data_IF_303064142369
#
_entry.id   IF_303064142369
#
_cell.length_a   1.000
_cell.length_b   1.000
_cell.length_c   1.000
_cell.angle_alpha   90.00
_cell.angle_beta   90.00
_cell.angle_gamma   90.00
#
_symmetry.space_group_name_H-M   'P 1'
#
loop_
_entity.id
_entity.type
_entity.pdbx_description
1 polymer ?
#
# COMPACT_ATOMS: atom_id res chain seq x y z
N UNK A 1 18.34 -25.14 -13.80
CA UNK A 1 17.31 -26.01 -14.98
C UNK A 1 18.50 -26.78 -15.05
N UNK A 2 20.08 -27.20 -14.21
CA UNK A 2 20.82 -28.16 -15.22
C UNK A 2 20.50 -29.42 -14.46
N UNK A 3 19.65 -29.29 -13.07
CA UNK A 3 18.93 -30.11 -12.43
C UNK A 3 17.87 -30.95 -13.40
N UNK A 4 17.28 -29.96 -14.14
CA UNK A 4 16.05 -30.87 -14.93
C UNK A 4 16.67 -31.73 -16.14
N UNK A 5 17.63 -31.49 -16.85
CA UNK A 5 18.75 -31.76 -17.80
C UNK A 5 19.10 -33.32 -16.83
N UNK A 6 19.53 -33.38 -15.99
CA UNK A 6 20.07 -34.17 -15.22
C UNK A 6 19.32 -35.51 -14.88
N UNK A 7 17.86 -34.94 -14.42
CA UNK A 7 16.88 -35.98 -14.16
C UNK A 7 16.76 -36.14 -15.48
N UNK A 8 16.42 -35.92 -16.02
CA UNK A 8 16.04 -36.17 -17.82
C UNK A 8 16.73 -37.24 -18.29
N UNK A 9 18.10 -37.40 -18.56
CA UNK A 9 19.19 -37.68 -18.20
C UNK A 9 19.16 -39.03 -17.73
N UNK A 10 19.25 -39.41 -16.33
CA UNK A 10 18.96 -40.47 -14.96
C UNK A 10 17.78 -41.16 -15.46
N UNK A 11 16.91 -40.54 -15.77
CA UNK A 11 15.46 -41.30 -16.23
C UNK A 11 15.42 -41.83 -17.42
N UNK A 12 15.91 -41.56 -18.33
CA UNK A 12 16.02 -42.28 -19.62
C UNK A 12 17.53 -43.21 -19.92
N UNK A 13 18.23 -43.14 -19.06
CA UNK A 13 19.87 -43.94 -19.10
C UNK A 13 19.26 -45.98 -18.45
N UNK A 14 19.36 -46.70 -19.03
CA UNK A 14 18.90 -47.68 -18.76
C UNK A 14 20.40 -48.54 -18.97
N UNK A 15 21.32 -48.28 -18.81
CA UNK A 15 22.96 -49.32 -18.60
C UNK A 15 23.27 -48.19 -17.47
N UNK A 16 23.97 -48.86 -16.57
CA UNK A 16 25.17 -48.36 -15.52
C UNK A 16 26.16 -47.16 -15.83
N UNK A 17 26.99 -47.72 -17.45
CA UNK A 17 27.74 -46.34 -18.12
C UNK A 17 27.16 -45.53 -17.88
N UNK A 18 26.06 -45.51 -19.11
CA UNK A 18 25.28 -44.26 -19.10
C UNK A 18 24.19 -43.33 -18.27
N UNK A 19 24.06 -43.96 -17.14
CA UNK A 19 23.33 -43.43 -15.94
C UNK A 19 24.61 -42.65 -15.30
N UNK A 20 26.21 -43.58 -15.36
CA UNK A 20 26.94 -42.66 -14.14
C UNK A 20 27.86 -41.72 -15.18
N UNK A 21 27.10 -41.36 -16.41
CA UNK A 21 28.05 -40.53 -17.19
C UNK A 21 27.55 -38.68 -16.59
N UNK A 22 28.63 -37.88 -16.90
CA UNK A 22 28.59 -36.21 -16.25
C UNK A 22 27.67 -35.59 -17.69
N UNK A 23 26.69 -35.23 -17.34
CA UNK A 23 26.16 -34.35 -18.68
C UNK A 23 26.49 -32.83 -18.19
N UNK A 24 27.53 -32.91 -17.45
CA UNK A 24 28.28 -31.43 -16.77
C UNK A 24 29.22 -31.21 -17.77
N UNK A 25 29.09 -30.93 -19.48
CA UNK A 25 30.18 -31.46 -20.43
C UNK A 25 30.33 -29.89 -21.40
N UNK A 26 30.91 -28.98 -21.50
CA UNK A 26 31.73 -27.97 -21.65
C UNK A 26 32.34 -28.05 -23.52
N UNK A 27 32.61 -29.36 -24.01
CA UNK A 27 33.19 -30.00 -24.73
C UNK A 27 32.48 -30.49 -25.91
N UNK A 28 32.75 -30.45 -27.25
CA UNK A 28 32.46 -30.79 -28.36
C UNK A 28 32.38 -32.07 -28.74
N UNK A 29 33.54 -32.97 -27.87
CA UNK A 29 34.55 -33.98 -28.30
C UNK A 29 33.76 -35.50 -27.35
N UNK A 30 33.40 -34.70 -26.09
CA UNK A 30 32.52 -35.36 -25.47
C UNK A 30 31.20 -35.49 -25.51
N UNK A 31 30.16 -34.58 -25.83
CA UNK A 31 29.11 -34.90 -25.93
C UNK A 31 28.77 -36.05 -27.54
N UNK A 32 29.98 -36.44 -28.21
CA UNK A 32 30.63 -36.83 -29.84
C UNK A 32 30.41 -38.71 -29.05
N UNK A 33 31.26 -38.15 -27.72
CA UNK A 33 31.60 -39.73 -27.35
C UNK A 33 30.24 -40.05 -26.75
N UNK A 34 29.81 -39.32 -26.29
CA UNK A 34 28.56 -39.59 -24.99
C UNK A 34 26.96 -39.84 -26.45
N UNK A 35 26.72 -39.10 -27.21
CA UNK A 35 26.06 -39.71 -28.25
C UNK A 35 26.54 -41.43 -28.69
N UNK A 36 27.92 -41.48 -28.94
CA UNK A 36 28.19 -42.63 -29.41
C UNK A 36 28.09 -43.61 -28.50
N UNK A 37 28.26 -43.48 -27.46
CA UNK A 37 27.73 -44.51 -26.19
C UNK A 37 26.36 -45.44 -26.27
N UNK A 38 25.24 -43.67 -26.18
CA UNK A 38 23.93 -43.66 -26.08
C UNK A 38 23.65 -44.84 -27.14
N UNK A 39 24.03 -44.14 -28.55
CA UNK A 39 23.60 -45.64 -29.96
C UNK A 39 24.25 -46.73 -29.53
N UNK A 40 25.51 -46.91 -29.01
CA UNK A 40 25.67 -48.45 -29.08
C UNK A 40 25.30 -49.75 -28.00
N UNK A 41 24.64 -48.52 -27.12
CA UNK A 41 24.45 -49.61 -25.54
C UNK A 41 22.29 -49.25 -25.49
N UNK A 42 22.04 -48.07 -25.71
CA UNK A 42 20.85 -48.17 -25.50
C UNK A 42 19.58 -47.90 -26.35
N UNK A 43 19.84 -47.57 -27.96
CA UNK A 43 19.53 -47.78 -29.22
C UNK A 43 19.45 -49.04 -29.93
N UNK A 44 19.77 -50.10 -29.51
CA UNK A 44 19.86 -51.53 -29.78
C UNK A 44 18.63 -51.93 -29.92
N UNK A 45 17.86 -52.71 -31.02
CA UNK A 45 16.66 -53.46 -31.27
C UNK A 45 16.02 -54.19 -30.18
N UNK A 46 15.31 -53.84 -29.51
CA UNK A 46 14.43 -55.19 -28.72
C UNK A 46 13.94 -55.89 -29.48
N UNK A 47 14.23 -57.39 -29.68
CA UNK A 47 13.70 -58.47 -30.34
C UNK A 47 12.53 -59.00 -29.85
N UNK A 48 12.12 -58.64 -28.31
CA UNK A 48 11.10 -59.31 -27.80
C UNK A 48 9.63 -58.01 -27.71
N UNK A 49 9.89 -56.69 -28.37
CA UNK A 49 9.12 -56.00 -28.33
C UNK A 49 8.42 -56.02 -29.66
N UNK A 50 7.62 -55.49 -29.87
CA UNK A 50 6.46 -55.02 -31.26
C UNK A 50 7.79 -54.13 -32.00
N UNK A 51 7.75 -53.84 -33.03
CA UNK A 51 9.07 -53.26 -33.81
C UNK A 51 8.46 -51.52 -33.84
N UNK A 52 7.42 -51.12 -33.49
CA UNK A 52 6.73 -50.16 -34.07
C UNK A 52 6.76 -49.63 -32.26
N UNK A 53 6.71 -50.13 -31.30
CA UNK A 53 6.76 -49.50 -29.84
C UNK A 53 8.35 -49.65 -29.33
N UNK A 54 9.12 -50.09 -29.99
CA UNK A 54 10.51 -50.21 -29.80
C UNK A 54 11.19 -48.82 -30.67
N UNK A 55 10.37 -48.95 -31.53
CA UNK A 55 11.19 -47.73 -32.86
C UNK A 55 10.67 -46.78 -31.82
N UNK A 56 9.36 -46.08 -31.31
CA UNK A 56 9.23 -45.29 -30.79
C UNK A 56 9.46 -45.11 -29.33
N UNK A 57 10.01 -46.28 -28.33
CA UNK A 57 11.16 -45.71 -27.30
C UNK A 57 11.90 -45.45 -27.57
N UNK A 58 12.93 -45.89 -28.65
CA UNK A 58 14.29 -45.32 -28.66
C UNK A 58 14.35 -43.63 -29.22
N UNK A 59 13.25 -43.33 -29.88
CA UNK A 59 13.38 -41.91 -30.74
C UNK A 59 12.70 -41.30 -29.05
N UNK A 60 11.96 -41.60 -28.52
CA UNK A 60 11.63 -40.79 -26.87
C UNK A 60 12.94 -40.16 -26.50
N UNK A 61 13.69 -41.80 -26.00
CA UNK A 61 15.03 -41.51 -25.61
C UNK A 61 16.39 -40.65 -25.96
N UNK A 62 16.34 -40.73 -27.62
CA UNK A 62 16.96 -39.46 -28.27
C UNK A 62 16.57 -38.10 -28.36
N UNK A 63 15.09 -37.70 -28.38
CA UNK A 63 14.51 -36.59 -28.07
C UNK A 63 15.18 -36.34 -26.69
N UNK A 64 14.94 -36.82 -25.74
CA UNK A 64 15.22 -36.84 -23.98
C UNK A 64 16.52 -36.36 -24.00
N UNK A 65 17.36 -37.62 -24.55
CA UNK A 65 18.86 -37.20 -24.57
C UNK A 65 19.35 -35.83 -25.32
N UNK A 66 19.13 -35.42 -26.62
CA UNK A 66 19.79 -34.28 -27.37
C UNK A 66 19.23 -33.57 -26.26
N UNK A 67 18.10 -33.38 -25.37
CA UNK A 67 17.75 -31.86 -24.71
C UNK A 67 18.52 -31.95 -23.44
N UNK A 68 18.98 -32.93 -23.11
CA UNK A 68 19.74 -33.03 -22.01
C UNK A 68 20.77 -32.21 -22.12
N UNK A 69 22.10 -32.64 -23.25
CA UNK A 69 23.21 -32.56 -23.56
C UNK A 69 23.49 -31.41 -24.67
N UNK A 70 22.03 -30.48 -25.32
CA UNK A 70 22.20 -30.07 -26.48
C UNK A 70 22.03 -28.36 -25.81
N UNK A 71 21.25 -28.19 -25.22
CA UNK A 71 21.41 -26.90 -24.46
C UNK A 71 22.94 -26.09 -24.19
N UNK A 72 23.71 -24.98 -24.57
CA UNK A 72 24.19 -24.69 -24.59
C UNK A 72 24.61 -23.63 -22.96
N UNK A 73 23.10 -22.90 -22.92
CA UNK A 73 22.71 -22.49 -21.57
C UNK A 73 20.92 -22.99 -21.51
N UNK A 74 21.38 -23.39 -20.02
CA UNK A 74 20.48 -24.33 -19.27
C UNK A 74 19.59 -23.13 -18.90
N UNK A 75 18.74 -22.28 -19.59
CA UNK A 75 17.60 -21.45 -19.20
C UNK A 75 15.85 -22.02 -19.29
N UNK A 76 15.21 -21.13 -18.80
CA UNK A 76 13.52 -21.66 -19.11
C UNK A 76 13.36 -21.86 -20.38
N UNK A 77 13.52 -20.40 -21.29
CA UNK A 77 13.28 -20.56 -22.03
C UNK A 77 13.66 -20.98 -23.16
N UNK A 78 14.76 -21.96 -23.12
CA UNK A 78 15.42 -23.14 -23.79
C UNK A 78 14.89 -24.24 -23.79
N UNK A 79 14.24 -24.30 -22.62
CA UNK A 79 13.25 -25.76 -22.23
C UNK A 79 12.48 -25.99 -22.73
N UNK A 80 11.95 -24.70 -22.66
CA UNK A 80 10.39 -24.38 -23.07
C UNK A 80 10.45 -24.69 -24.68
N UNK A 81 11.58 -23.78 -24.98
CA UNK A 81 11.57 -24.17 -26.92
C UNK A 81 11.69 -25.46 -27.37
N UNK A 82 12.52 -26.09 -26.99
CA UNK A 82 13.23 -27.50 -26.88
C UNK A 82 11.75 -28.32 -27.23
N UNK A 83 10.75 -27.84 -26.35
CA UNK A 83 10.03 -29.03 -25.86
C UNK A 83 8.86 -28.58 -27.00
N UNK A 84 8.36 -27.06 -27.54
CA UNK A 84 7.65 -26.75 -28.68
C UNK A 84 7.99 -27.40 -29.57
N UNK A 85 9.64 -26.69 -29.93
CA UNK A 85 10.15 -27.10 -30.79
C UNK A 85 9.81 -29.00 -31.40
N UNK A 86 10.38 -29.99 -30.45
CA UNK A 86 9.26 -31.55 -30.42
C UNK A 86 8.10 -31.37 -30.80
N UNK A 87 7.48 -30.44 -29.92
CA UNK A 87 5.79 -31.00 -30.22
C UNK A 87 5.20 -30.57 -31.67
N UNK A 88 5.73 -29.49 -32.54
CA UNK A 88 5.95 -28.65 -33.61
C UNK A 88 6.22 -29.96 -34.70
N UNK A 89 7.02 -30.79 -34.35
CA UNK A 89 7.60 -31.65 -35.48
C UNK A 89 6.94 -32.33 -35.86
N UNK A 90 6.84 -32.42 -37.29
CA UNK A 90 5.64 -32.74 -38.19
C UNK A 90 6.02 -34.43 -38.51
N UNK A 91 7.21 -34.43 -38.25
CA UNK A 91 7.83 -36.00 -38.42
C UNK A 91 7.59 -36.80 -37.22
N UNK A 92 6.48 -36.74 -36.50
CA UNK A 92 6.30 -37.37 -35.19
C UNK A 92 4.86 -37.60 -35.44
N UNK A 93 4.80 -38.89 -35.14
CA UNK A 93 3.09 -39.28 -35.18
C UNK A 93 2.49 -38.71 -33.95
N UNK A 94 0.86 -38.73 -33.83
CA UNK A 94 0.27 -38.36 -32.44
C UNK A 94 0.58 -39.46 -31.18
N UNK A 95 0.52 -40.28 -31.03
CA UNK A 95 1.62 -41.42 -30.53
C UNK A 95 2.16 -41.00 -29.88
N UNK A 96 3.66 -40.66 -30.69
CA UNK A 96 4.65 -40.54 -30.66
C UNK A 96 5.44 -39.23 -29.71
N UNK A 97 3.96 -37.94 -30.18
CA UNK A 97 3.87 -36.75 -29.80
C UNK A 97 3.41 -36.95 -28.02
N UNK A 98 2.17 -37.82 -27.74
CA UNK A 98 1.63 -37.94 -26.46
C UNK A 98 2.81 -39.21 -25.45
N UNK A 99 3.17 -39.65 -25.92
CA UNK A 99 4.22 -40.44 -25.31
C UNK A 99 5.61 -39.30 -24.98
N UNK A 100 5.95 -38.69 -25.92
CA UNK A 100 7.23 -37.55 -25.41
C UNK A 100 6.48 -36.66 -24.32
N UNK A 101 5.20 -35.94 -23.92
CA UNK A 101 4.33 -35.16 -23.36
C UNK A 101 4.30 -36.14 -22.37
N UNK A 102 4.18 -37.15 -21.68
CA UNK A 102 4.30 -37.87 -20.79
C UNK A 102 5.21 -38.03 -20.20
N UNK A 103 6.72 -38.58 -20.62
CA UNK A 103 7.70 -38.65 -20.28
C UNK A 103 8.43 -37.48 -19.67
N UNK A 104 8.34 -35.80 -20.93
CA UNK A 104 8.31 -34.71 -20.32
C UNK A 104 7.53 -34.29 -18.80
N UNK A 105 6.28 -34.42 -18.71
CA UNK A 105 5.56 -34.03 -17.55
C UNK A 105 6.10 -35.09 -16.32
N UNK A 106 6.33 -36.56 -16.75
CA UNK A 106 7.19 -37.44 -15.41
C UNK A 106 8.69 -36.79 -15.10
N UNK A 107 9.26 -36.00 -15.84
CA UNK A 107 10.43 -35.96 -15.66
C UNK A 107 10.60 -34.33 -14.80
N UNK A 108 8.99 -33.26 -15.67
CA UNK A 108 8.78 -32.27 -14.87
C UNK A 108 8.42 -32.28 -13.43
N UNK A 109 7.74 -33.63 -12.80
CA UNK A 109 6.90 -33.97 -11.79
C UNK A 109 8.42 -34.24 -10.64
N UNK A 110 9.16 -34.79 -11.02
CA UNK A 110 10.19 -35.35 -10.62
C UNK A 110 11.27 -33.45 -9.71
N UNK A 111 11.38 -32.94 -11.40
CA UNK A 111 11.79 -31.92 -10.70
C UNK A 111 11.53 -30.99 -9.75
N UNK A 112 10.19 -30.41 -10.16
CA UNK A 112 9.72 -29.83 -9.08
C UNK A 112 9.29 -30.59 -7.70
N UNK A 113 9.21 -31.76 -7.10
CA UNK A 113 9.26 -32.63 -5.96
C UNK A 113 10.59 -32.32 -5.57
N UNK A 114 11.87 -32.89 -6.28
CA UNK A 114 13.19 -32.21 -5.52
C UNK A 114 13.57 -30.97 -5.22
N UNK A 115 13.21 -29.87 -6.22
CA UNK A 115 13.04 -28.42 -5.88
C UNK A 115 12.55 -27.81 -4.54
N UNK A 116 10.96 -28.34 -4.83
CA UNK A 116 10.59 -28.44 -3.54
C UNK A 116 10.97 -28.95 -2.10
N UNK A 117 11.53 -29.86 -1.74
CA UNK A 117 12.49 -30.29 -0.79
C UNK A 117 13.98 -29.88 -0.45
N UNK A 118 14.01 -29.03 -1.43
CA UNK A 118 15.61 -28.54 -1.41
C UNK A 118 15.25 -27.33 -0.78
N UNK A 119 13.66 -26.50 -1.88
CA UNK A 119 13.52 -25.35 -1.05
C UNK A 119 12.94 -25.81 0.74
N UNK A 120 12.27 -26.44 1.09
CA UNK A 120 11.93 -26.66 2.25
C UNK A 120 12.62 -27.18 3.91
N UNK A 121 13.68 -27.73 3.08
CA UNK A 121 15.67 -28.04 3.84
C UNK A 121 15.97 -26.63 3.58
N UNK A 122 15.80 -25.64 2.85
CA UNK A 122 16.42 -24.64 2.98
C UNK A 122 15.75 -23.43 4.28
N UNK A 123 14.50 -23.63 4.09
CA UNK A 123 13.44 -22.93 5.27
C UNK A 123 13.53 -23.49 6.12
N UNK A 124 13.74 -24.51 6.50
CA UNK A 124 13.79 -25.19 8.06
C UNK A 124 15.15 -25.21 8.43
N UNK A 125 16.07 -24.83 7.36
CA UNK A 125 17.56 -24.24 8.32
C UNK A 125 17.93 -22.95 7.99
N UNK A 126 17.42 -22.08 7.64
CA UNK A 126 17.11 -20.64 7.78
C UNK A 126 17.29 -19.71 9.13
N UNK A 127 18.25 -19.11 9.30
CA UNK A 127 18.21 -18.44 10.49
C UNK A 127 17.37 -17.44 10.36
N UNK A 128 16.36 -16.86 11.52
CA UNK A 128 15.37 -15.84 11.48
C UNK A 128 16.45 -14.67 11.72
N UNK A 129 16.39 -13.87 11.16
CA UNK A 129 17.63 -12.79 11.18
C UNK A 129 16.98 -11.56 12.26
N UNK A 130 15.68 -11.45 12.02
CA UNK A 130 15.21 -10.53 12.45
C UNK A 130 14.05 -11.04 13.63
N UNK A 131 13.50 -10.68 14.66
CA UNK A 131 12.92 -10.73 15.79
C UNK A 131 12.14 -9.63 15.99
N UNK A 132 12.15 -8.35 15.75
CA UNK A 132 11.74 -7.42 16.21
C UNK A 132 10.62 -6.58 14.68
N UNK A 133 9.99 -5.85 15.07
CA UNK A 133 9.22 -5.65 13.94
C UNK A 133 9.79 -3.71 13.52
N UNK A 134 9.69 -3.16 12.65
CA UNK A 134 9.64 -1.72 12.93
C UNK A 134 9.27 -0.82 13.24
N UNK A 135 9.11 -0.69 14.48
CA UNK A 135 9.22 -0.11 15.64
C UNK A 135 9.62 -0.68 16.98
N UNK A 136 10.43 -1.93 16.72
CA UNK A 136 10.87 -2.79 18.03
C UNK A 136 10.31 -3.24 19.10
N UNK A 137 9.21 -3.99 18.42
CA UNK A 137 8.36 -5.18 18.97
C UNK A 137 8.72 -6.11 19.10
N UNK A 138 8.84 -7.29 19.68
CA UNK A 138 9.32 -8.54 19.38
C UNK A 138 7.98 -9.23 19.02
N UNK A 139 8.17 -9.33 17.36
CA UNK A 139 7.50 -10.64 16.74
C UNK A 139 8.30 -11.73 16.62
N UNK A 140 7.10 -12.79 16.20
CA UNK A 140 7.62 -14.40 15.85
C UNK A 140 7.09 -15.02 14.80
N UNK A 141 7.05 -15.97 14.17
CA UNK A 141 6.93 -16.90 13.14
C UNK A 141 5.35 -17.44 13.11
N UNK A 142 5.02 -17.37 14.27
CA UNK A 142 3.48 -17.99 14.48
C UNK A 142 2.57 -16.53 15.30
N UNK A 143 2.71 -15.68 14.80
CA UNK A 143 1.36 -14.26 14.73
C UNK A 143 1.04 -14.42 13.36
N UNK A 144 -0.26 -14.23 13.91
CA UNK A 144 -1.41 -14.18 12.46
C UNK A 144 -1.15 -13.00 11.60
N UNK A 145 -0.46 -11.73 12.30
CA UNK A 145 -0.60 -10.71 11.55
C UNK A 145 1.43 -10.24 10.92
N UNK A 146 1.99 -11.76 11.07
CA UNK A 146 3.13 -11.76 10.58
C UNK A 146 3.60 -12.62 9.49
N UNK A 147 4.26 -12.15 8.19
CA UNK A 147 4.68 -12.27 7.28
C UNK A 147 5.78 -12.72 7.27
N UNK A 148 6.05 -14.00 7.10
CA UNK A 148 7.84 -14.65 6.76
C UNK A 148 8.21 -14.44 5.27
N UNK A 149 9.24 -13.62 5.09
CA UNK A 149 9.82 -13.66 3.64
C UNK A 149 11.14 -14.27 3.65
N UNK A 150 11.47 -15.34 2.88
CA UNK A 150 13.24 -16.04 3.21
C UNK A 150 13.98 -14.89 1.49
N UNK A 151 14.79 -14.64 1.94
CA UNK A 151 15.61 -13.58 1.00
C UNK A 151 16.98 -13.85 1.63
N UNK A 152 18.32 -14.04 0.53
CA UNK A 152 19.55 -13.82 0.70
C UNK A 152 19.88 -15.37 1.64
N UNK A 153 19.29 -16.43 1.70
CA UNK A 153 19.70 -17.85 2.37
C UNK A 153 19.23 -17.14 4.26
N UNK A 154 18.16 -16.31 4.29
CA UNK A 154 17.53 -15.82 5.31
C UNK A 154 16.57 -15.89 5.63
N UNK A 155 15.36 -15.90 7.30
CA UNK A 155 14.27 -15.15 7.18
C UNK A 155 14.09 -14.10 7.60
N UNK A 156 13.14 -13.08 6.84
CA UNK A 156 12.63 -11.94 7.34
C UNK A 156 11.45 -11.36 7.47
N UNK A 157 11.28 -11.58 9.58
CA UNK A 157 9.93 -11.18 9.80
C UNK A 157 9.34 -9.70 9.44
N UNK A 158 7.87 -9.15 9.44
CA UNK A 158 7.28 -8.34 8.40
C UNK A 158 5.02 -8.57 9.60
N UNK A 159 5.33 -7.32 10.02
CA UNK A 159 3.56 -7.53 10.59
C UNK A 159 2.97 -6.95 9.35
N UNK A 160 2.27 -7.19 8.93
CA UNK A 160 1.36 -6.65 7.90
C UNK A 160 1.35 -5.10 7.67
N UNK A 161 1.03 -4.24 9.00
CA UNK A 161 1.59 -2.66 9.01
C UNK A 161 2.63 -2.54 8.41
N UNK A 162 3.76 -3.12 8.44
CA UNK A 162 4.77 -3.22 8.25
C UNK A 162 4.89 -3.25 6.44
N UNK A 163 4.37 -4.58 6.42
CA UNK A 163 4.29 -4.82 4.48
C UNK A 163 3.45 -3.42 4.03
N UNK A 164 2.40 -3.50 4.85
CA UNK A 164 1.83 -1.86 3.93
C UNK A 164 2.27 -0.60 4.01
N UNK A 165 2.93 -0.52 4.65
CA UNK A 165 3.96 1.00 4.84
C UNK A 165 5.04 0.77 3.78
N UNK A 166 5.98 -0.25 4.05
CA UNK A 166 7.03 -0.43 3.11
C UNK A 166 6.27 -0.60 1.44
N UNK A 167 5.33 -1.47 0.95
CA UNK A 167 4.57 -1.21 -0.07
C UNK A 167 4.44 -0.03 -0.50
N UNK A 168 2.66 0.55 0.22
CA UNK A 168 2.55 2.02 0.05
C UNK A 168 3.43 3.05 -0.39
N UNK A 169 4.24 3.38 0.86
CA UNK A 169 5.56 3.72 0.33
C UNK A 169 6.51 3.71 -1.06
N UNK A 170 6.68 2.34 -1.22
CA UNK A 170 7.25 2.21 -2.95
C UNK A 170 6.28 2.70 -3.69
N UNK A 171 4.99 2.24 -3.88
CA UNK A 171 4.36 2.67 -4.86
C UNK A 171 3.48 4.31 -5.10
N UNK A 172 3.27 4.80 -4.19
CA UNK A 172 2.89 5.99 -3.66
C UNK A 172 3.95 7.31 -4.46
N UNK A 173 5.28 6.84 -4.45
CA UNK A 173 6.34 7.26 -4.85
C UNK A 173 6.27 8.72 -5.85
N UNK A 174 5.95 9.97 -5.84
CA UNK A 174 5.61 11.12 -6.93
C UNK A 174 6.98 11.85 -6.82
N UNK A 175 7.82 11.83 -7.03
CA UNK A 175 8.76 12.96 -6.94
C UNK A 175 8.39 14.19 -7.92
N UNK A 176 8.34 15.44 -7.63
CA UNK A 176 8.00 16.89 -7.97
C UNK A 176 6.27 16.62 -8.93
N UNK A 177 5.60 15.59 -8.06
CA UNK A 177 4.10 15.19 -8.57
C UNK A 177 3.89 14.57 -9.49
N UNK A 178 5.25 13.72 -9.95
CA UNK A 178 5.03 13.16 -11.35
C UNK A 178 5.60 11.61 -10.58
N UNK A 179 4.02 10.78 -11.35
CA UNK A 179 3.75 9.31 -10.68
C UNK A 179 4.84 8.95 -11.11
N UNK A 180 5.75 8.25 -10.36
CA UNK A 180 7.18 7.38 -10.59
C UNK A 180 7.52 6.10 -9.33
N UNK A 181 6.19 5.30 -9.71
CA UNK A 181 6.21 3.95 -8.33
C UNK A 181 7.81 3.11 -8.29
N UNK A 182 7.89 3.24 -7.42
CA UNK A 182 9.20 2.33 -7.08
C UNK A 182 8.93 0.19 -6.90
N UNK A 183 9.59 -0.28 -7.01
CA UNK A 183 9.95 -1.49 -6.70
C UNK A 183 10.00 -1.51 -5.21
N UNK A 184 8.75 -2.60 -4.66
CA UNK A 184 8.71 -2.59 -3.18
C UNK A 184 10.09 -3.37 -2.83
N UNK A 185 10.77 -2.98 -1.64
CA UNK A 185 12.42 -3.43 -1.26
C UNK A 185 12.20 -4.33 0.43
N UNK A 186 13.18 -5.23 0.51
CA UNK A 186 13.39 -5.50 1.74
C UNK A 186 14.03 -4.33 2.98
N UNK A 187 13.88 -3.82 3.22
CA UNK A 187 14.41 -2.74 4.08
C UNK A 187 15.53 -3.34 4.73
N UNK A 188 16.18 -4.18 5.14
CA UNK A 188 17.04 -4.51 5.69
C UNK A 188 18.04 -5.08 4.56
N UNK A 189 17.87 -5.37 3.49
CA UNK A 189 18.73 -5.60 2.19
C UNK A 189 18.92 -4.88 1.10
N UNK A 190 17.90 -3.86 1.16
CA UNK A 190 17.78 -3.09 0.03
C UNK A 190 17.26 -4.14 -1.12
N UNK A 191 16.84 -5.18 -1.23
CA UNK A 191 16.43 -6.04 -2.28
C UNK A 191 15.36 -6.14 -2.82
N UNK A 192 14.69 -6.39 -4.14
CA UNK A 192 13.26 -5.92 -4.20
C UNK A 192 12.40 -7.28 -4.15
N UNK A 193 11.77 -7.58 -3.58
CA UNK A 193 10.56 -8.23 -3.54
C UNK A 193 10.26 -8.73 -5.08
N UNK A 194 10.43 -10.79 -4.94
CA UNK A 194 10.25 -10.82 -6.58
C UNK A 194 8.56 -11.24 -6.94
N UNK A 195 8.02 -11.57 -7.94
CA UNK A 195 6.66 -11.37 -8.49
C UNK A 195 6.23 -12.87 -7.43
N UNK A 196 7.31 -13.62 -6.62
CA UNK A 196 6.57 -14.85 -6.04
C UNK A 196 6.40 -14.63 -4.35
N UNK A 197 7.25 -13.93 -4.20
CA UNK A 197 7.12 -13.02 -2.27
C UNK A 197 6.05 -12.25 -2.60
N UNK A 198 5.67 -11.05 -4.13
CA UNK A 198 4.55 -10.23 -3.70
C UNK A 198 3.34 -10.79 -4.13
N UNK A 199 3.29 -12.46 -4.68
CA UNK A 199 2.21 -12.99 -4.62
C UNK A 199 1.51 -13.94 -3.18
N UNK A 200 2.96 -14.51 -2.41
CA UNK A 200 2.71 -14.89 -1.50
C UNK A 200 2.13 -13.79 -0.09
N UNK A 201 2.60 -12.07 -0.01
CA UNK A 201 2.77 -11.38 1.15
C UNK A 201 0.88 -11.11 0.12
N UNK A 202 0.37 -11.05 -1.00
CA UNK A 202 -0.90 -10.44 -1.10
C UNK A 202 -1.99 -11.87 -0.57
N UNK A 203 -1.60 -12.80 -1.02
CA UNK A 203 -2.27 -13.52 -0.48
C UNK A 203 -2.72 -13.84 1.10
N UNK A 204 -1.59 -13.92 1.64
CA UNK A 204 -1.29 -13.70 3.26
C UNK A 204 -2.15 -12.22 3.71
N UNK A 205 -2.19 -11.12 3.06
CA UNK A 205 -2.74 -9.82 3.51
C UNK A 205 -4.35 -10.10 3.21
N UNK A 206 -4.65 -11.03 2.20
CA UNK A 206 -6.33 -11.12 1.90
C UNK A 206 -6.88 -12.44 2.06
N UNK A 207 -6.03 -13.22 2.96
CA UNK A 207 -7.22 -14.47 3.64
C UNK A 207 -6.81 -13.96 5.04
N UNK A 208 -6.17 -13.06 5.84
CA UNK A 208 -6.23 -12.52 7.03
C UNK A 208 -7.13 -11.53 7.10
N UNK A 209 -8.24 -11.06 7.83
CA UNK A 209 -9.12 -10.21 8.17
C UNK A 209 -8.23 -8.61 7.99
N UNK A 210 -7.41 -8.38 7.16
CA UNK A 210 -6.53 -7.30 7.23
C UNK A 210 -7.32 -6.25 6.36
N UNK A 211 -7.41 -4.83 6.29
CA UNK A 211 -7.43 -3.69 5.10
C UNK A 211 -6.55 -3.43 4.32
N UNK A 212 -6.65 -4.16 2.70
CA UNK A 212 -5.80 -4.55 2.09
C UNK A 212 -6.03 -3.18 1.43
N UNK A 213 -4.29 -2.27 0.76
CA UNK A 213 -4.30 -0.84 0.25
C UNK A 213 -4.72 -0.71 -1.38
N UNK A 214 -5.53 -0.43 -1.82
CA UNK A 214 -5.57 0.23 -2.57
C UNK A 214 -4.57 -0.07 -3.57
N UNK A 215 -3.85 0.78 -3.31
CA UNK A 215 -2.53 0.70 -4.55
C UNK A 215 -1.97 -0.83 -4.42
N UNK A 216 -1.50 -1.73 -3.33
CA UNK A 216 -1.49 -2.72 -3.20
C UNK A 216 -2.63 -3.84 -4.49
N UNK A 217 -3.96 -3.57 -4.05
CA UNK A 217 -4.52 -4.66 -4.92
C UNK A 217 -4.68 -3.94 -6.27
N UNK A 218 -4.45 -3.16 -6.74
CA UNK A 218 -3.95 -2.47 -8.29
C UNK A 218 -2.69 -2.79 -8.95
N UNK A 219 -2.24 -2.84 -8.17
CA UNK A 219 -0.51 -3.34 -8.61
C UNK A 219 -0.71 -4.96 -8.80
N UNK A 220 -1.36 -5.94 -7.91
CA UNK A 220 -1.71 -6.75 -8.24
C UNK A 220 -2.48 -7.10 -9.42
N UNK A 221 -3.50 -6.23 -9.37
CA UNK A 221 -4.14 -6.70 -11.03
C UNK A 221 -3.34 -6.42 -12.13
N UNK A 222 -2.05 -5.63 -11.82
CA UNK A 222 -1.00 -5.40 -12.98
C UNK A 222 -0.07 -6.19 -13.06
N UNK A 223 -0.47 -7.39 -12.66
CA UNK A 223 0.42 -8.82 -12.60
C UNK A 223 2.26 -8.62 -12.24
N UNK A 224 1.88 -7.11 -11.03
CA UNK A 224 3.12 -7.03 -10.04
C UNK A 224 3.84 -5.98 -11.19
N UNK A 225 3.48 -5.14 -12.51
CA UNK A 225 4.24 -4.40 -13.62
C UNK A 225 4.01 -3.15 -13.09
N UNK A 226 5.47 -2.67 -12.57
CA UNK A 226 5.60 -1.01 -12.50
C UNK A 226 4.70 -0.05 -13.71
N UNK A 227 5.25 -0.49 -15.13
CA UNK A 227 4.71 0.36 -16.09
C UNK A 227 3.58 0.38 -16.44
N UNK A 228 2.77 -1.13 -16.26
CA UNK A 228 1.35 -0.74 -16.39
C UNK A 228 0.51 -0.44 -14.82
N UNK A 229 1.23 -0.57 -13.95
CA UNK A 229 0.38 -0.20 -12.63
C UNK A 229 0.63 1.14 -12.67
N UNK A 230 1.54 2.23 -13.29
CA UNK A 230 1.89 3.57 -13.27
C UNK A 230 0.88 4.43 -14.64
N UNK A 231 0.69 3.58 -15.69
CA UNK A 231 -0.28 4.20 -16.50
C UNK A 231 -1.49 3.98 -15.93
N UNK A 232 -1.87 2.74 -15.37
CA UNK A 232 -3.40 2.54 -15.01
C UNK A 232 -3.70 3.29 -13.85
N UNK A 233 -2.80 3.93 -12.78
CA UNK A 233 -3.53 3.82 -11.30
C UNK A 233 -2.62 5.33 -11.29
N UNK A 234 -2.38 6.06 -12.65
CA UNK A 234 -1.70 7.50 -12.39
C UNK A 234 -1.66 8.12 -11.33
N UNK A 235 -3.26 8.68 -11.18
CA UNK A 235 -4.44 9.40 -10.12
C UNK A 235 -4.26 9.24 -8.68
N UNK A 236 -4.15 7.74 -8.96
CA UNK A 236 -4.71 7.44 -7.10
C UNK A 236 -3.02 7.56 -6.76
N UNK A 237 -1.81 7.05 -7.41
CA UNK A 237 -0.48 7.39 -6.86
C UNK A 237 -0.25 8.58 -6.61
N UNK A 238 -0.63 9.65 -7.24
CA UNK A 238 -0.55 11.49 -6.95
C UNK A 238 -1.28 11.86 -5.91
N UNK A 239 -1.96 11.63 -5.64
CA UNK A 239 -2.91 11.60 -4.27
C UNK A 239 -2.62 10.84 -3.56
N UNK A 240 -2.45 9.73 -3.85
CA UNK A 240 -1.71 8.84 -2.26
C UNK A 240 -0.34 9.62 -1.81
N UNK A 241 0.33 10.29 -2.66
CA UNK A 241 1.80 10.81 -2.52
C UNK A 241 1.30 12.33 -2.03
N UNK A 242 0.24 13.18 -2.51
CA UNK A 242 -0.01 14.56 -1.91
C UNK A 242 -0.61 14.37 -0.33
N UNK A 243 -1.24 13.31 0.01
CA UNK A 243 -1.85 13.36 1.50
C UNK A 243 -0.53 12.42 2.24
N UNK A 244 0.41 12.49 1.79
CA UNK A 244 1.46 11.82 2.71
C UNK A 244 2.42 13.40 2.43
N UNK A 245 2.71 13.94 1.20
CA UNK A 245 3.51 15.01 1.57
C UNK A 245 2.95 16.26 2.54
N UNK A 246 1.72 16.32 2.12
CA UNK A 246 0.94 17.85 3.09
C UNK A 246 1.09 17.09 4.62
N UNK A 247 1.31 15.59 5.41
CA UNK A 247 1.30 15.39 6.54
C UNK A 247 3.08 15.35 7.14
N UNK A 248 3.83 15.21 6.05
CA UNK A 248 4.95 14.68 6.51
C UNK A 248 6.44 15.75 6.23
N UNK A 249 5.73 17.08 5.31
CA UNK A 249 7.15 17.88 4.82
C UNK A 249 7.21 18.97 6.00
N UNK A 250 8.94 19.48 5.17
CA UNK A 250 9.66 20.60 6.41
C UNK A 250 8.07 21.51 6.83
N UNK A 251 8.26 22.07 7.87
CA UNK A 251 7.85 22.83 8.52
C UNK A 251 7.58 24.70 7.09
N UNK A 252 9.09 24.60 7.12
CA UNK A 252 9.47 26.06 6.48
C UNK A 252 9.16 25.38 4.63
N UNK A 253 9.10 24.75 4.72
CA UNK A 253 7.98 24.59 2.65
C UNK A 253 6.49 24.71 3.04
N UNK A 254 6.13 23.75 4.16
CA UNK A 254 4.76 23.89 4.45
C UNK A 254 4.27 25.68 4.50
N UNK A 255 5.39 26.39 5.33
CA UNK A 255 5.32 27.75 5.79
C UNK A 255 4.93 28.56 4.30
N UNK A 256 6.05 28.40 3.74
CA UNK A 256 6.16 29.23 2.04
C UNK A 256 4.80 28.90 1.52
N UNK A 257 4.77 27.64 1.41
CA UNK A 257 3.54 27.61 0.20
C UNK A 257 2.32 27.83 0.80
N UNK A 258 1.87 28.08 2.41
CA UNK A 258 0.72 28.53 2.91
C UNK A 258 0.56 29.96 2.86
N UNK A 259 1.56 30.79 2.78
CA UNK A 259 1.57 32.25 2.43
C UNK A 259 1.45 32.35 0.73
N UNK A 260 2.38 31.92 0.17
CA UNK A 260 1.58 32.14 -0.81
C UNK A 260 0.36 30.83 -1.67
N UNK A 261 -0.38 30.33 -0.70
CA UNK A 261 -1.75 30.20 -1.48
C UNK A 261 -2.44 31.45 -0.33
N UNK A 262 -2.04 32.01 0.19
CA UNK A 262 -2.87 32.88 1.40
C UNK A 262 -3.24 34.15 0.35
N UNK A 263 -2.08 34.63 0.01
CA UNK A 263 -1.50 35.87 -1.27
C UNK A 263 -2.09 35.85 -2.61
N UNK A 264 -2.56 33.95 -3.07
CA UNK A 264 -3.42 34.03 -4.67
C UNK A 264 -4.77 34.33 -4.22
N UNK A 265 -5.39 33.33 -3.10
CA UNK A 265 -6.56 33.64 -3.15
C UNK A 265 -7.05 35.28 -2.65
N UNK A 266 -8.24 36.10 -3.29
CA UNK A 266 -8.47 37.05 -3.23
C UNK A 266 -9.03 37.38 -1.43
N UNK A 267 -9.48 36.15 -0.99
CA UNK A 267 -10.13 36.65 0.24
C UNK A 267 -9.53 36.89 1.23
N UNK A 268 -8.45 36.48 1.41
CA UNK A 268 -7.07 36.47 2.26
C UNK A 268 -6.18 37.28 2.10
N UNK A 269 -6.19 37.66 1.35
CA UNK A 269 -5.24 39.10 1.05
C UNK A 269 -4.86 40.12 2.12
N UNK A 270 -6.74 40.63 2.92
CA UNK A 270 -6.05 41.91 3.78
C UNK A 270 -5.63 40.90 4.80
N UNK A 271 -5.19 39.68 5.21
CA UNK A 271 -4.59 39.12 6.41
C UNK A 271 -3.39 39.48 6.07
N UNK A 272 -3.09 40.19 7.09
CA UNK A 272 -1.19 40.44 7.45
C UNK A 272 -0.78 40.07 9.26
N UNK A 273 -0.59 38.91 8.31
CA UNK A 273 0.45 37.83 9.47
C UNK A 273 1.51 38.39 9.95
N UNK A 274 1.83 38.67 11.10
CA UNK A 274 3.17 39.14 11.66
C UNK A 274 4.41 38.28 11.39
N UNK A 275 5.61 38.66 11.28
CA UNK A 275 6.76 38.25 10.97
C UNK A 275 7.42 36.95 11.92
N UNK A 276 7.03 37.85 13.22
CA UNK A 276 7.39 36.55 14.72
C UNK A 276 6.33 35.63 14.93
N UNK A 277 5.02 35.67 13.86
CA UNK A 277 4.33 34.43 14.58
C UNK A 277 4.82 32.98 14.01
N UNK A 278 4.85 32.39 15.29
CA UNK A 278 5.28 30.84 15.13
C UNK A 278 4.39 30.31 13.62
N UNK A 279 6.04 29.89 13.29
CA UNK A 279 5.63 29.19 11.69
C UNK A 279 5.17 27.62 11.87
N UNK A 280 5.21 27.13 12.99
CA UNK A 280 4.31 25.51 13.57
C UNK A 280 3.34 25.43 13.55
N UNK A 281 2.84 26.65 14.43
CA UNK A 281 1.49 27.37 14.45
C UNK A 281 1.03 27.35 13.49
N UNK A 282 1.12 28.30 12.55
CA UNK A 282 0.77 28.35 11.48
C UNK A 282 0.38 27.11 10.37
N UNK A 283 1.59 26.48 10.60
CA UNK A 283 1.62 25.43 9.57
C UNK A 283 0.32 24.54 9.81
N UNK A 284 0.40 24.16 11.71
CA UNK A 284 -1.46 23.56 12.14
C UNK A 284 -2.02 23.63 11.61
N UNK A 285 -2.29 25.15 11.52
CA UNK A 285 -3.45 25.39 11.23
C UNK A 285 -3.65 25.57 9.75
N UNK A 286 -3.07 26.07 9.21
CA UNK A 286 -2.83 25.90 7.80
C UNK A 286 -2.95 24.49 6.80
N UNK A 287 -2.20 23.86 7.52
CA UNK A 287 -2.13 22.55 7.29
C UNK A 287 -3.40 21.45 6.23
N UNK A 288 -4.82 21.83 7.06
CA UNK A 288 -5.70 21.35 6.41
C UNK A 288 -6.25 22.11 5.01
N UNK A 289 -6.23 23.56 4.99
CA UNK A 289 -6.09 23.93 3.92
C UNK A 289 -5.14 23.74 2.84
N UNK A 290 -4.20 23.34 2.82
CA UNK A 290 -2.90 23.01 2.32
C UNK A 290 -3.33 21.90 1.35
N UNK A 291 -3.74 20.98 2.51
CA UNK A 291 -4.41 19.73 1.73
C UNK A 291 -5.34 20.03 0.22
N UNK A 292 -6.36 21.16 0.92
CA UNK A 292 -6.95 21.34 -1.03
C UNK A 292 -6.59 22.08 -1.98
N UNK A 293 -5.07 23.15 -1.31
CA UNK A 293 -4.53 23.95 -2.26
C UNK A 293 -3.67 22.90 -3.53
N UNK A 294 -3.12 22.19 -2.59
CA UNK A 294 -2.15 21.08 -3.16
C UNK A 294 -2.73 20.22 -4.19
N UNK A 295 -4.36 19.72 -3.86
CA UNK A 295 -4.89 18.82 -4.78
C UNK A 295 -5.68 19.92 -6.04
N UNK A 296 -6.26 20.76 -5.64
CA UNK A 296 -6.64 21.94 -6.61
C UNK A 296 -5.25 22.05 -7.72
N UNK A 297 -4.24 22.40 -7.56
CA UNK A 297 -3.35 22.08 -8.01
C UNK A 297 -2.34 21.27 -9.17
N UNK A 298 -2.12 20.16 -7.92
CA UNK A 298 -2.17 19.09 -8.64
C UNK A 298 -2.99 17.94 -8.73
N UNK A 299 -3.70 17.91 -8.83
CA UNK A 299 -4.48 16.69 -8.76
C UNK A 299 -4.34 16.22 -10.51
N UNK A 300 -4.46 15.04 -11.03
CA UNK A 300 -5.43 14.53 -12.32
C UNK A 300 -6.82 14.37 -12.43
N UNK A 301 -7.19 14.64 -11.37
CA UNK A 301 -9.08 14.36 -11.02
C UNK A 301 -9.36 16.01 -11.67
N UNK A 302 -10.10 16.32 -12.16
CA UNK A 302 -10.73 17.48 -12.74
C UNK A 302 -12.04 17.71 -11.71
N UNK A 303 -12.43 16.37 -11.94
CA UNK A 303 -13.87 17.24 -10.81
C UNK A 303 -13.24 17.08 -8.89
N UNK A 304 -12.35 16.47 -8.80
CA UNK A 304 -11.34 16.74 -7.58
C UNK A 304 -10.66 17.90 -7.22
N UNK A 305 -10.02 18.57 -8.03
CA UNK A 305 -9.80 20.28 -8.77
C UNK A 305 -10.22 21.20 -8.34
N UNK A 306 -11.82 20.70 -9.06
CA UNK A 306 -13.24 21.92 -9.07
C UNK A 306 -13.42 21.78 -7.83
N UNK A 307 -13.28 20.36 -6.86
CA UNK A 307 -14.40 20.38 -5.59
C UNK A 307 -13.51 21.39 -4.77
N UNK A 308 -11.96 21.01 -4.74
CA UNK A 308 -10.86 21.06 -3.64
C UNK A 308 -11.06 22.84 -4.34
N UNK A 309 -10.79 23.58 -5.22
CA UNK A 309 -10.60 24.97 -5.44
C UNK A 309 -12.27 25.84 -4.89
N UNK A 310 -12.93 25.43 -5.73
CA UNK A 310 -15.12 25.52 -4.52
C UNK A 310 -14.84 25.89 -2.86
N UNK A 311 -13.89 24.16 -2.35
CA UNK A 311 -14.24 24.02 -0.91
C UNK A 311 -12.79 25.35 -0.55
N UNK A 312 -11.89 25.09 -0.89
CA UNK A 312 -10.80 25.83 -0.10
C UNK A 312 -11.40 27.51 -0.31
N UNK A 313 -11.69 28.00 -1.69
CA UNK A 313 -12.30 29.82 -1.63
C UNK A 313 -13.37 29.79 -0.67
N UNK A 314 -14.19 29.31 -0.02
CA UNK A 314 -14.90 29.26 1.10
C UNK A 314 -14.85 28.97 2.43
N UNK A 315 -13.58 28.33 2.37
CA UNK A 315 -12.99 27.96 3.90
C UNK A 315 -12.25 29.12 4.28
N UNK A 316 -11.75 29.20 3.10
CA UNK A 316 -10.34 30.81 3.18
C UNK A 316 -11.08 32.16 3.03
N UNK A 317 -12.09 32.27 3.30
CA UNK A 317 -13.42 33.54 2.87
C UNK A 317 -13.78 33.39 4.30
N UNK A 318 -14.39 32.27 4.48
CA UNK A 318 -14.81 31.82 6.08
C UNK A 318 -13.55 33.02 7.83
N UNK A 319 -12.48 31.49 7.06
CA UNK A 319 -11.32 31.94 8.01
C UNK A 319 -10.96 33.41 7.89
N UNK A 320 -11.06 33.80 6.82
CA UNK A 320 -10.36 35.31 6.96
C UNK A 320 -11.97 36.78 7.39
N UNK A 321 -13.29 36.29 7.75
CA UNK A 321 -14.00 36.69 7.79
C UNK A 321 -14.39 36.11 9.29
N UNK A 322 -13.82 35.21 10.35
CA UNK A 322 -14.11 34.99 11.36
C UNK A 322 -12.51 36.10 12.19
N UNK A 323 -11.65 36.18 12.12
CA UNK A 323 -10.63 36.80 12.51
C UNK A 323 -9.61 37.74 11.33
N UNK A 324 -10.05 38.71 10.88
CA UNK A 324 -9.59 39.48 10.14
C UNK A 324 -7.86 40.00 10.33
N UNK A 325 -7.73 40.01 11.81
CA UNK A 325 -6.00 40.10 12.31
C UNK A 325 -5.73 39.18 12.66
N UNK A 326 -5.82 37.82 12.22
CA UNK A 326 -5.23 36.62 12.64
C UNK A 326 -4.02 36.77 12.19
N UNK A 327 -2.89 36.65 13.03
CA UNK A 327 -1.42 36.15 13.22
C UNK A 327 -0.69 38.11 13.77
N UNK A 328 -1.87 38.77 14.26
CA UNK A 328 -0.77 40.17 14.15
C UNK A 328 -0.55 40.20 15.19
N UNK A 329 0.65 40.81 15.87
CA UNK A 329 1.06 40.96 17.14
C UNK A 329 0.62 42.16 18.12
N UNK A 330 0.23 41.69 19.31
CA UNK A 330 -0.94 42.21 20.17
C UNK A 330 -0.10 42.67 21.61
N UNK A 331 -0.17 43.41 22.63
CA UNK A 331 -0.02 43.65 23.86
C UNK A 331 -1.04 43.99 24.75
N UNK A 332 -0.20 42.72 25.84
CA UNK A 332 -1.31 43.26 27.04
C UNK A 332 -1.14 43.72 27.72
N UNK A 333 -1.15 45.32 28.54
CA UNK A 333 -1.20 46.14 29.26
C UNK A 333 -1.42 45.43 30.69
N UNK A 334 -0.93 44.94 31.57
CA UNK A 334 -0.91 44.09 32.97
C UNK A 334 -0.23 45.45 34.19
N UNK A 335 -1.45 46.26 34.92
CA UNK A 335 -0.72 46.87 35.97
C UNK A 335 0.14 46.25 36.48
N UNK A 336 1.68 46.81 36.96
CA UNK A 336 2.64 46.49 37.81
C UNK A 336 3.40 45.30 37.23
N UNK A 337 2.85 44.70 35.66
CA UNK A 337 4.19 43.82 35.22
C UNK A 337 4.27 44.38 33.92
N UNK A 338 5.49 43.94 33.13
CA UNK A 338 6.11 43.72 31.93
C UNK A 338 4.80 43.59 31.15
N UNK A 339 4.61 44.56 30.32
CA UNK A 339 3.47 44.02 29.09
C UNK A 339 3.72 42.50 28.53
N UNK A 340 2.66 41.49 28.28
CA UNK A 340 2.79 40.46 27.77
C UNK A 340 2.39 40.57 26.41
N UNK A 341 3.61 39.91 25.56
CA UNK A 341 3.37 39.62 23.79
C UNK A 341 2.88 38.38 24.01
N UNK A 342 1.41 38.42 22.71
CA UNK A 342 0.50 37.85 22.56
C UNK A 342 0.59 37.89 20.79
N UNK A 343 -0.08 36.59 20.43
CA UNK A 343 -0.88 36.85 18.60
C UNK A 343 -2.12 36.69 18.35
N UNK A 344 -2.85 37.21 17.47
CA UNK A 344 -3.95 37.13 17.62
C UNK A 344 -4.12 35.59 16.77
N UNK A 345 -4.29 34.35 17.52
CA UNK A 345 -4.39 33.11 16.39
C UNK A 345 -5.55 32.18 16.81
N UNK A 346 -6.35 33.63 17.25
CA UNK A 346 -7.80 32.43 17.36
C UNK A 346 -8.42 32.42 15.95
N UNK A 347 -9.14 31.46 15.45
CA UNK A 347 -9.34 30.83 13.98
C UNK A 347 -10.72 29.90 14.39
N UNK A 348 -11.38 29.40 13.48
CA UNK A 348 -12.34 28.45 13.15
C UNK A 348 -11.92 27.28 13.04
N UNK A 349 -12.49 26.25 13.37
CA UNK A 349 -11.42 24.75 13.06
C UNK A 349 -12.17 24.51 11.63
N UNK A 350 -11.01 24.08 10.99
CA UNK A 350 -11.13 23.28 9.88
C UNK A 350 -12.14 22.38 10.30
N UNK A 351 -13.24 22.52 9.10
CA UNK A 351 -14.44 21.64 8.57
C UNK A 351 -14.40 21.10 6.77
N UNK A 352 -14.44 20.07 6.63
CA UNK A 352 -15.13 19.80 5.08
C UNK A 352 -16.51 20.46 5.20
N UNK A 353 -16.82 20.59 3.74
CA UNK A 353 -18.22 20.66 3.74
C UNK A 353 -19.19 19.73 3.02
N UNK A 354 -19.87 19.62 4.35
CA UNK A 354 -20.75 18.34 3.67
C UNK A 354 -21.65 18.65 2.79
N UNK A 355 -21.80 18.51 1.39
CA UNK A 355 -22.28 18.16 0.35
C UNK A 355 -23.67 17.36 1.21
N UNK A 356 -23.72 16.39 1.68
CA UNK A 356 -25.29 15.87 1.56
C UNK A 356 -25.83 16.05 2.75
N UNK A 357 -26.97 16.56 2.33
CA UNK A 357 -27.78 16.75 2.88
C UNK A 357 -29.36 16.22 3.46
N UNK A 358 -28.89 14.68 3.39
CA UNK A 358 -29.59 13.45 4.23
C UNK A 358 -28.77 12.36 4.31
N UNK A 359 -28.27 12.14 5.60
CA UNK A 359 -27.47 10.83 5.45
C UNK A 359 -28.15 9.79 5.83
N UNK A 360 -29.38 9.42 5.96
CA UNK A 360 -30.75 8.48 5.77
C UNK A 360 -31.11 8.17 4.89
N UNK A 361 -30.69 8.92 3.48
CA UNK A 361 -31.36 9.08 1.93
C UNK A 361 -29.95 8.90 1.05
N UNK A 362 -29.06 9.04 1.85
CA UNK A 362 -27.83 9.21 0.63
C UNK A 362 -27.45 7.98 0.03
N UNK A 363 -27.73 6.68 0.44
CA UNK A 363 -27.59 5.23 -0.15
C UNK A 363 -28.52 5.09 -1.16
N UNK A 364 -29.71 6.00 -1.29
CA UNK A 364 -31.06 5.64 -1.94
C UNK A 364 -30.92 6.54 -3.05
N UNK A 365 -31.15 8.04 -2.93
CA UNK A 365 -31.30 9.21 -3.56
C UNK A 365 -29.87 9.58 -4.13
N UNK A 366 -30.25 9.30 -5.24
CA UNK A 366 -29.18 10.03 -6.21
C UNK A 366 -29.60 11.58 -6.66
N UNK A 367 -28.89 12.52 -5.66
CA UNK A 367 -29.10 13.99 -5.78
C UNK A 367 -28.11 15.31 -6.03
N UNK A 368 -27.86 15.43 -7.49
CA UNK A 368 -27.24 16.23 -7.86
C UNK A 368 -27.32 17.90 -7.16
N UNK A 369 -27.74 18.45 -6.84
CA UNK A 369 -28.58 19.66 -6.59
C UNK A 369 -27.14 20.38 -6.17
N UNK A 370 -26.60 21.01 -6.80
CA UNK A 370 -25.75 22.30 -6.81
C UNK A 370 -25.56 23.01 -5.65
N UNK A 371 -25.70 22.27 -4.50
CA UNK A 371 -26.30 23.47 -2.84
C UNK A 371 -25.46 24.55 -2.67
N UNK A 372 -24.33 24.64 -3.64
CA UNK A 372 -23.81 25.87 -3.51
C UNK A 372 -24.20 27.22 -2.49
N UNK A 373 -25.17 27.91 -3.03
CA UNK A 373 -26.02 28.55 -2.84
C UNK A 373 -27.05 28.50 -1.07
N UNK A 374 -27.26 27.37 -1.03
CA UNK A 374 -27.62 26.71 0.09
C UNK A 374 -26.64 26.83 1.18
N UNK A 375 -25.43 25.71 1.25
CA UNK A 375 -24.57 25.68 1.39
C UNK A 375 -23.54 27.17 2.32
N UNK A 376 -23.85 27.95 1.11
CA UNK A 376 -23.19 29.39 1.62
C UNK A 376 -23.89 29.80 2.37
N UNK A 377 -25.04 30.09 2.61
CA UNK A 377 -26.05 30.53 3.13
C UNK A 377 -26.03 30.00 4.87
N UNK A 378 -26.06 29.06 4.90
CA UNK A 378 -25.64 28.80 6.12
C UNK A 378 -24.47 28.64 6.63
N UNK A 379 -23.26 28.43 6.40
CA UNK A 379 -22.01 29.06 6.50
C UNK A 379 -22.44 30.81 7.01
N UNK A 380 -22.83 31.45 6.21
CA UNK A 380 -23.16 32.47 6.67
C UNK A 380 -23.60 32.60 7.64
N UNK A 381 -24.84 32.16 8.22
CA UNK A 381 -25.53 32.22 9.59
C UNK A 381 -24.74 32.00 10.55
N UNK A 382 -23.97 30.51 10.81
CA UNK A 382 -22.86 30.07 11.16
C UNK A 382 -21.76 31.02 11.52
N UNK A 383 -21.22 31.59 10.88
CA UNK A 383 -20.53 32.86 10.88
C UNK A 383 -20.95 33.44 12.11
N UNK A 384 -22.50 34.49 11.24
CA UNK A 384 -22.50 35.92 12.06
C UNK A 384 -22.81 35.38 13.34
N UNK A 385 -23.12 34.07 13.95
CA UNK A 385 -23.23 33.81 14.98
C UNK A 385 -21.62 33.58 16.03
N UNK A 386 -20.75 33.25 15.40
CA UNK A 386 -19.97 32.93 16.22
C UNK A 386 -18.84 34.26 16.10
N UNK A 387 -19.04 34.96 15.09
CA UNK A 387 -18.38 36.71 15.66
C UNK A 387 -19.21 37.35 16.22
N UNK A 388 -20.30 37.17 16.64
CA UNK A 388 -20.78 38.31 17.47
C UNK A 388 -20.63 37.22 18.86
N UNK A 389 -20.12 36.36 19.60
CA UNK A 389 -19.29 35.68 20.54
C UNK A 389 -18.31 36.14 20.58
N UNK A 390 -17.71 36.24 19.71
CA UNK A 390 -15.92 36.86 19.76
C UNK A 390 -15.99 38.51 20.18
N UNK A 391 -16.95 39.26 19.37
CA UNK A 391 -17.05 40.06 19.79
C UNK A 391 -17.57 41.11 21.32
N UNK A 392 -18.45 39.82 21.64
CA UNK A 392 -19.04 40.08 23.15
C UNK A 392 -17.81 39.21 23.97
N UNK A 393 -16.83 39.04 23.84
CA UNK A 393 -15.71 38.20 24.55
C UNK A 393 -14.40 39.39 24.49
N UNK A 394 -13.90 39.99 23.27
CA UNK A 394 -12.83 41.07 23.32
C UNK A 394 -13.40 42.08 24.18
N UNK A 395 -14.50 42.31 23.59
CA UNK A 395 -15.46 43.96 24.19
C UNK A 395 -15.61 43.75 26.07
N UNK A 396 -15.47 42.55 26.79
CA UNK A 396 -15.31 42.73 28.22
C UNK A 396 -13.63 43.15 28.94
N UNK A 397 -13.95 44.27 28.92
CA UNK A 397 -12.61 45.32 29.95
C UNK A 397 -12.72 44.17 31.28
N UNK A 398 -11.71 44.03 31.98
CA UNK A 398 -11.78 43.22 33.19
C UNK A 398 -11.33 44.15 34.47
N UNK A 399 -12.23 45.37 34.16
CA UNK A 399 -12.57 46.42 35.21
C UNK A 399 -13.35 46.81 35.77
N UNK A 400 -14.18 46.01 35.62
CA UNK A 400 -15.38 45.47 36.38
C UNK A 400 -15.67 44.15 37.57
N UNK A 401 -14.83 44.19 38.15
CA UNK A 401 -14.78 43.17 39.58
C UNK A 401 -15.27 44.10 40.74
N UNK A 402 -16.40 44.29 41.02
CA UNK A 402 -16.54 45.12 42.85
C UNK A 402 -18.32 45.20 43.01
N UNK A 403 -19.03 45.07 42.65
CA UNK A 403 -19.54 44.78 44.32
C UNK A 403 -20.93 43.73 44.51
N UNK A 404 -20.45 42.75 45.74
CA UNK A 404 -21.26 41.99 46.33
C UNK A 404 -22.05 42.70 47.08
N UNK A 405 -23.34 43.21 46.66
CA UNK A 405 -24.74 42.91 47.17
C UNK A 405 -25.00 42.18 47.98
N UNK A 406 -25.09 41.70 49.17
CA UNK A 406 -26.06 41.32 50.28
C UNK A 406 -27.58 41.70 49.85
N UNK A 407 -28.35 40.84 49.85
CA UNK A 407 -29.77 41.43 50.06
C UNK A 407 -30.36 39.82 50.67
N UNK A 408 -30.73 39.36 51.85
CA UNK A 408 -31.62 39.12 52.21
C UNK A 408 -33.20 39.31 51.83
N UNK A 409 -33.91 38.39 52.08
CA UNK A 409 -35.31 38.91 52.85
C UNK A 409 -35.87 37.16 51.84
N UNK A 410 -35.99 36.02 52.42
CA UNK A 410 -37.66 35.85 53.37
C UNK A 410 -38.72 35.44 52.73
N UNK A 411 -38.87 34.15 52.22
CA UNK A 411 -40.72 34.05 52.27
C UNK A 411 -40.60 32.40 52.85
N UNK A 412 -41.12 32.06 53.97
CA UNK A 412 -41.29 31.00 54.47
C UNK A 412 -42.88 30.94 54.12
N UNK A 413 -43.38 29.83 54.35
CA UNK A 413 -44.30 29.40 54.62
C UNK A 413 -45.25 28.69 53.43
N UNK A 414 -46.05 27.19 53.11
CA UNK A 414 -45.88 26.16 54.10
C UNK A 414 -46.22 25.07 53.27
N UNK A 415 -46.69 23.60 53.76
CA UNK A 415 -47.50 22.73 54.05
C UNK A 415 -47.17 21.49 53.29
N UNK A 416 -46.03 20.94 52.91
CA UNK A 416 -46.65 19.28 54.19
C UNK A 416 -47.65 18.53 52.93
N UNK A 417 -47.32 16.86 52.98
CA UNK A 417 -46.86 16.00 53.32
C UNK A 417 -46.44 14.88 52.97
N UNK A 418 -45.46 14.50 53.10
CA UNK A 418 -45.36 12.40 53.23
C UNK A 418 -45.81 11.87 52.05
N UNK A 419 -45.69 10.37 51.89
CA UNK A 419 -44.24 9.59 52.81
C UNK A 419 -44.39 8.42 51.61
N UNK A 420 -43.14 7.53 52.03
CA UNK A 420 -43.12 6.11 51.94
C UNK A 420 -42.77 5.48 50.57
N UNK A 421 -41.38 5.22 50.80
CA UNK A 421 -41.10 4.14 50.57
C UNK A 421 -41.73 2.75 49.50
N UNK A 422 -41.08 2.35 48.33
CA UNK A 422 -41.22 0.95 48.69
C UNK A 422 -39.92 0.45 47.43
N UNK A 423 -39.18 -0.35 47.60
CA UNK A 423 -37.81 -1.22 47.35
C UNK A 423 -38.99 -2.67 46.65
N UNK A 424 -39.09 -3.22 45.54
CA UNK A 424 -39.16 -4.42 45.17
C UNK A 424 -38.37 -4.81 43.98
N UNK A 425 -37.24 -5.53 44.39
CA UNK A 425 -36.73 -6.65 43.63
C UNK A 425 -37.71 -7.58 43.11
N UNK A 426 -37.48 -8.04 41.63
CA UNK A 426 -37.75 -9.42 41.61
C UNK A 426 -37.41 -9.53 40.21
N UNK A 427 -36.51 -10.57 40.47
CA UNK A 427 -35.87 -11.81 39.05
C UNK A 427 -37.39 -12.06 38.96
N UNK A 428 -37.70 -12.23 37.21
CA UNK A 428 -37.88 -13.92 36.68
C UNK A 428 -37.32 -14.16 35.34
N UNK A 429 -36.69 -15.67 35.19
CA UNK A 429 -35.96 -16.02 34.32
C UNK A 429 -37.09 -16.26 33.02
N UNK A 430 -36.37 -15.96 31.96
CA UNK A 430 -37.10 -17.23 30.62
C UNK A 430 -35.85 -16.58 29.18
#
# INVERSE_FOLDING_TARGET
MHTFSQIAHKTTSETDELYNFSTNINSKNMKFDFCSKAHNHEYVPNLTIPFESDMTNRLMKIFLFMFAVGPIDYSIQSKFSYFKKTIDNNFMTTNQRDEFISRFCKIQRHYWALSRAVYRYKWRKASCRIQNDLILTPISESQHNVVTIFQNNNKYLFTVSDMRTIIEGALSNSPYMFAHPLAPKNPYNNLPFDKATLYHIYFFMKQGNFVLSNLFHNYFLCDFSLNNFKRENEVIIRKKHLDHYVKNAPIGDLYLEAIDMLRLHKQTRRLQIDKDFPASRFVEIMRPYLALYYSQIYSLDLAERDNSEYELKILLRRFAMYNPRFGKKCFRIVKGKPNEMYFLDDHIKFQRINRCISYQRSHIDFTERDNSDLVDRIIRQSISRETSIIMQVNDRDPSEEGEVSDNSESNDEDSEDDDDDDDDESDNDD
#
